data_IF_318247809876
#
_entry.id   IF_318247809876
#
_cell.length_a   1.000
_cell.length_b   1.000
_cell.length_c   1.000
_cell.angle_alpha   90.00
_cell.angle_beta   90.00
_cell.angle_gamma   90.00
#
_symmetry.space_group_name_H-M   'P 1'
#
loop_
_entity.id
_entity.type
_entity.pdbx_description
1 polymer ?
#
# COMPACT_ATOMS: atom_id res chain seq x y z
N UNK A 1 6.00 -3.53 26.14
CA UNK A 1 7.15 -3.03 25.92
C UNK A 1 7.63 -0.90 25.50
N UNK A 2 8.79 -0.62 26.09
CA UNK A 2 8.79 0.73 26.22
C UNK A 2 9.23 0.79 24.48
N UNK A 3 8.38 1.75 23.52
CA UNK A 3 9.33 2.18 22.33
C UNK A 3 10.12 3.25 22.79
N UNK A 4 11.54 3.27 22.95
CA UNK A 4 12.49 4.39 23.08
C UNK A 4 12.67 5.36 22.56
N UNK A 5 11.86 5.26 21.27
CA UNK A 5 11.69 6.07 20.56
C UNK A 5 10.12 6.96 19.97
N UNK A 6 9.66 6.65 21.50
CA UNK A 6 7.83 7.08 21.70
C UNK A 6 7.78 8.86 21.13
N UNK A 7 8.76 9.42 21.50
CA UNK A 7 8.72 10.98 22.36
C UNK A 7 9.69 11.61 21.08
N UNK A 8 10.23 11.21 20.03
CA UNK A 8 11.04 11.28 19.12
C UNK A 8 10.05 12.44 17.91
N UNK A 9 10.17 13.71 18.28
CA UNK A 9 9.35 14.64 17.17
C UNK A 9 9.63 14.21 15.82
N UNK A 10 8.45 14.43 14.66
CA UNK A 10 9.40 14.18 12.92
C UNK A 10 10.04 14.95 12.80
N UNK A 11 11.25 14.54 11.26
CA UNK A 11 12.22 15.14 10.85
C UNK A 11 11.99 14.93 9.70
N UNK A 12 12.96 15.70 8.63
CA UNK A 12 13.14 15.12 7.49
C UNK A 12 14.62 15.06 6.95
N UNK A 13 14.78 13.80 6.30
CA UNK A 13 16.20 13.32 5.79
C UNK A 13 16.43 13.25 4.64
N UNK A 14 17.12 14.08 3.59
CA UNK A 14 17.66 14.00 2.30
C UNK A 14 17.96 12.51 1.94
N UNK A 15 17.06 11.91 0.74
CA UNK A 15 17.48 10.94 0.01
C UNK A 15 18.29 10.86 -1.07
N UNK A 16 18.02 11.67 -1.76
CA UNK A 16 18.26 12.16 -3.64
C UNK A 16 17.55 13.06 -3.84
N UNK A 17 18.00 13.97 -4.93
CA UNK A 17 17.57 15.26 -5.68
C UNK A 17 16.36 14.98 -6.05
N UNK A 18 15.23 15.65 -4.80
CA UNK A 18 14.02 15.62 -5.56
C UNK A 18 13.64 14.53 -4.62
N UNK A 19 13.99 13.95 -3.60
CA UNK A 19 13.23 12.71 -2.96
C UNK A 19 13.68 13.20 -1.39
N UNK A 20 12.71 12.59 -0.28
CA UNK A 20 13.03 12.88 1.67
C UNK A 20 12.22 11.76 2.00
N UNK A 21 12.49 11.31 2.78
CA UNK A 21 11.91 10.49 3.78
C UNK A 21 11.79 11.65 5.42
N UNK A 22 10.64 11.55 5.38
CA UNK A 22 9.67 12.08 6.28
C UNK A 22 9.40 11.25 7.50
N UNK A 23 10.14 10.93 8.19
CA UNK A 23 10.05 10.33 9.70
C UNK A 23 9.41 10.72 10.31
N UNK A 24 8.35 9.24 10.53
CA UNK A 24 7.33 9.98 11.53
C UNK A 24 6.16 10.52 10.86
N UNK A 25 6.07 10.94 9.73
CA UNK A 25 5.32 11.90 9.62
C UNK A 25 3.76 11.68 9.84
N UNK A 26 3.48 10.45 9.25
CA UNK A 26 2.07 10.22 9.47
C UNK A 26 1.51 9.08 10.74
N UNK A 27 2.57 9.24 11.77
CA UNK A 27 2.77 8.44 13.36
C UNK A 27 1.40 8.60 14.05
N UNK A 28 0.76 9.75 13.92
CA UNK A 28 -0.26 9.83 14.55
C UNK A 28 -1.49 9.96 14.15
N UNK A 29 -1.53 9.76 12.44
CA UNK A 29 -2.55 9.43 11.56
C UNK A 29 -2.37 8.11 11.91
N UNK A 30 -1.39 6.85 11.86
CA UNK A 30 -1.16 5.60 11.08
C UNK A 30 -2.80 4.65 12.24
N UNK A 31 -3.24 5.05 13.54
CA UNK A 31 -4.68 4.62 13.77
C UNK A 31 -5.63 4.58 12.55
N UNK A 32 -6.04 5.52 12.18
CA UNK A 32 -6.85 5.97 11.26
C UNK A 32 -6.79 5.40 10.15
N UNK A 33 -5.46 5.44 9.29
CA UNK A 33 -5.03 4.60 7.85
C UNK A 33 -5.02 3.30 8.06
N UNK A 34 -4.43 2.81 9.64
CA UNK A 34 -5.10 0.66 9.29
C UNK A 34 -6.58 1.09 9.18
N UNK A 35 -7.28 1.61 9.93
CA UNK A 35 -8.83 1.13 9.83
C UNK A 35 -9.43 1.76 8.41
N UNK A 36 -8.66 2.24 7.93
CA UNK A 36 -9.20 2.96 6.61
C UNK A 36 -8.70 1.73 5.69
N UNK A 37 -7.43 1.04 5.91
CA UNK A 37 -7.22 -0.49 5.29
C UNK A 37 -7.98 -1.49 5.28
N UNK A 38 -8.69 -1.65 6.65
CA UNK A 38 -9.16 -2.86 6.88
C UNK A 38 -10.60 -2.64 6.58
N UNK A 39 -11.11 -1.45 6.35
CA UNK A 39 -12.37 -0.88 4.86
C UNK A 39 -12.32 -1.31 4.00
N UNK A 40 -11.10 -0.95 3.18
CA UNK A 40 -10.39 -1.05 1.94
C UNK A 40 -10.97 -2.35 1.45
N UNK A 41 -9.91 -3.15 2.59
CA UNK A 41 -9.53 -4.88 2.35
C UNK A 41 -10.70 -5.53 2.66
N UNK A 42 -12.10 -4.98 3.07
CA UNK A 42 -13.64 -5.80 3.25
C UNK A 42 -14.19 -5.75 1.97
N UNK A 43 -14.13 -4.59 1.33
CA UNK A 43 -14.63 -4.24 -0.17
C UNK A 43 -13.83 -5.44 -1.16
N UNK A 44 -12.54 -5.04 -1.20
CA UNK A 44 -11.51 -5.10 -2.43
C UNK A 44 -10.39 -6.57 -1.45
N UNK A 45 -10.28 -7.68 -0.96
CA UNK A 45 -9.49 -8.34 -0.67
C UNK A 45 -8.28 -8.04 -1.18
N UNK A 46 -6.87 -8.13 -0.19
CA UNK A 46 -5.62 -8.68 -0.12
C UNK A 46 -5.54 -9.60 -0.83
N UNK A 47 -5.04 -9.83 -2.27
CA UNK A 47 -4.07 -11.35 -2.96
C UNK A 47 -3.12 -10.75 -3.28
N UNK A 48 -1.69 -12.17 -3.24
CA UNK A 48 -1.33 -12.52 -4.17
C UNK A 48 -1.07 -12.35 -5.29
N UNK A 49 -0.64 -11.59 -6.11
CA UNK A 49 -0.82 -11.37 -7.65
C UNK A 49 -0.25 -12.48 -8.39
N UNK A 50 -0.69 -13.03 -9.41
CA UNK A 50 0.84 -13.06 -10.79
C UNK A 50 0.97 -12.72 -11.42
N UNK A 51 2.79 -12.21 -11.30
CA UNK A 51 3.28 -11.86 -12.52
C UNK A 51 3.12 -11.97 -14.03
N UNK A 52 3.25 -11.29 -14.75
CA UNK A 52 3.10 -12.00 -16.03
C UNK A 52 4.26 -13.01 -16.42
N UNK A 53 5.20 -13.31 -16.11
CA UNK A 53 5.96 -14.14 -16.35
C UNK A 53 5.43 -15.30 -15.09
N UNK A 54 4.26 -15.25 -14.73
CA UNK A 54 3.35 -16.74 -14.13
C UNK A 54 3.96 -16.93 -12.75
N UNK A 55 5.10 -16.13 -12.07
CA UNK A 55 5.43 -16.07 -10.40
C UNK A 55 4.81 -15.40 -9.70
N UNK A 56 4.09 -15.79 -8.57
CA UNK A 56 3.31 -15.16 -7.42
C UNK A 56 3.97 -14.64 -6.82
N UNK A 57 3.63 -13.52 -6.49
CA UNK A 57 4.25 -12.71 -5.53
C UNK A 57 4.04 -12.71 -4.15
N UNK A 58 5.35 -12.96 -3.44
CA UNK A 58 4.97 -12.95 -1.73
C UNK A 58 4.21 -12.31 -1.22
N UNK A 59 4.25 -10.61 -1.58
CA UNK A 59 3.38 -9.61 -1.01
C UNK A 59 1.90 -9.75 -1.60
N UNK A 60 1.50 -9.55 -0.63
CA UNK A 60 -0.34 -9.60 -0.77
C UNK A 60 -0.69 -7.60 -1.03
N UNK A 61 -1.31 -7.62 -1.81
CA UNK A 61 -2.07 -6.34 -2.66
C UNK A 61 -3.18 -5.89 -2.85
N UNK A 62 -3.80 -4.66 -2.32
CA UNK A 62 -4.95 -4.61 -2.51
C UNK A 62 -5.05 -3.12 -3.14
N UNK A 63 -6.16 -2.62 -4.04
CA UNK A 63 -6.45 -1.26 -4.30
C UNK A 63 -7.77 -0.22 -3.78
N UNK A 64 -7.54 1.00 -3.96
CA UNK A 64 -8.82 1.95 -3.59
C UNK A 64 -8.69 4.06 -4.49
N UNK A 65 -9.55 4.06 -4.60
CA UNK A 65 -9.73 5.25 -5.77
C UNK A 65 -10.42 4.52 -7.44
N UNK A 66 -9.95 5.60 -7.90
CA UNK A 66 -10.58 5.46 -9.07
C UNK A 66 -10.10 4.46 -10.16
N UNK A 67 -8.64 4.14 -9.86
CA UNK A 67 -8.14 2.64 -10.44
C UNK A 67 -7.02 2.15 -9.64
N UNK A 68 -6.78 1.00 -9.84
CA UNK A 68 -6.33 -0.51 -9.16
C UNK A 68 -5.28 -0.50 -10.25
N UNK A 69 -3.86 -0.36 -9.46
CA UNK A 69 -2.67 -1.59 -9.94
C UNK A 69 -3.34 -3.06 -10.04
N UNK A 70 -3.05 -3.59 -11.14
CA UNK A 70 -2.68 -5.08 -11.34
C UNK A 70 -2.09 -5.58 -12.53
N UNK A 71 -1.94 -6.62 -12.35
CA UNK A 71 -1.43 -7.47 -13.03
C UNK A 71 -1.91 -8.71 -14.25
N UNK A 72 -2.09 -8.77 -15.43
CA UNK A 72 -1.90 -10.12 -15.80
C UNK A 72 -1.25 -10.56 -17.08
N UNK A 73 -1.86 -11.69 -17.58
CA UNK A 73 -0.68 -12.33 -18.69
C UNK A 73 0.19 -11.09 -20.01
N UNK A 74 -0.40 -9.82 -19.67
CA UNK A 74 -0.39 -9.04 -21.24
C UNK A 74 0.70 -7.90 -20.20
N UNK A 75 0.86 -8.14 -18.94
CA UNK A 75 1.60 -6.58 -18.54
C UNK A 75 1.14 -6.11 -17.21
N UNK A 76 1.79 -5.32 -16.79
CA UNK A 76 0.99 -4.53 -15.55
C UNK A 76 0.04 -3.30 -16.11
N UNK A 77 -1.22 -3.04 -15.64
CA UNK A 77 -1.80 -2.20 -15.99
C UNK A 77 -2.87 -1.43 -14.36
N UNK A 78 -3.25 -0.65 -15.10
CA UNK A 78 -4.49 -0.18 -14.29
C UNK A 78 -5.47 -0.18 -14.52
N UNK A 79 -6.42 -0.39 -13.87
CA UNK A 79 -8.35 -0.93 -14.19
C UNK A 79 -8.96 -0.43 -13.10
N UNK A 80 -10.28 -0.04 -13.58
CA UNK A 80 -11.19 0.61 -13.00
C UNK A 80 -12.10 -0.70 -11.72
N UNK A 81 -11.96 -1.68 -12.01
CA UNK A 81 -12.55 -2.72 -11.75
C UNK A 81 -11.16 -3.99 -11.02
N UNK A 82 -11.98 -4.44 -9.75
CA UNK A 82 -10.97 -5.16 -9.40
C UNK A 82 -10.95 -6.89 -9.84
N UNK A 83 -10.36 -7.65 -9.75
CA UNK A 83 -10.43 -8.66 -10.92
C UNK A 83 -10.95 -9.98 -10.51
N UNK A 84 -10.81 -9.55 -8.79
CA UNK A 84 -11.42 -10.67 -7.92
C UNK A 84 -12.70 -10.34 -7.48
N UNK A 85 -13.62 -9.19 -7.07
CA UNK A 85 -14.58 -8.92 -6.89
C UNK A 85 -15.81 -8.11 -8.00
N UNK A 86 -14.96 -7.54 -9.35
CA UNK A 86 -15.90 -7.16 -9.68
C UNK A 86 -16.58 -5.70 -9.24
N UNK A 87 -15.64 -5.11 -8.57
CA UNK A 87 -16.03 -3.66 -7.55
C UNK A 87 -14.83 -2.58 -8.49
#
# INVERSE_FOLDING_TARGET
MLDLFSDTPPWQEPLAPGAVVLRRFARERAPALLQAIADVARQSPFRQMVTPGGYTMSVAMTNCGALGWTTDRHGYLYDPVDPLTDQ
#
